data_IF_754578061451
#
_entry.id   IF_754578061451
#
_cell.length_a   1.000
_cell.length_b   1.000
_cell.length_c   1.000
_cell.angle_alpha   90.00
_cell.angle_beta   90.00
_cell.angle_gamma   90.00
#
_symmetry.space_group_name_H-M   'P 1'
#
loop_
_entity.id
_entity.type
_entity.pdbx_description
1 polymer ?
#
# COMPACT_ATOMS: atom_id res chain seq x y z
N UNK A 1 -15.11 -41.66 -9.89
CA UNK A 1 -14.38 -43.24 -10.15
C UNK A 1 -15.81 -43.91 -10.21
N UNK A 2 -15.91 -44.99 -11.00
CA UNK A 2 -17.13 -46.09 -11.00
C UNK A 2 -16.51 -47.32 -10.12
N UNK A 3 -15.16 -47.70 -9.86
CA UNK A 3 -15.12 -49.01 -9.55
C UNK A 3 -14.54 -48.54 -7.76
N UNK A 4 -14.65 -49.97 -6.74
CA UNK A 4 -14.87 -49.06 -5.76
C UNK A 4 -13.14 -49.73 -5.53
N UNK A 5 -12.34 -50.81 -6.00
CA UNK A 5 -11.54 -50.95 -5.77
C UNK A 5 -10.97 -49.82 -6.13
N UNK A 6 -10.95 -49.22 -6.70
CA UNK A 6 -9.83 -47.54 -6.82
C UNK A 6 -10.22 -46.67 -5.68
N UNK A 7 -11.29 -46.68 -5.45
CA UNK A 7 -11.83 -46.33 -4.24
C UNK A 7 -10.73 -46.91 -2.20
N UNK A 8 -10.97 -47.69 -2.89
CA UNK A 8 -10.16 -48.23 -1.38
C UNK A 8 -8.49 -47.81 -1.83
N UNK A 9 -7.92 -48.31 -2.95
CA UNK A 9 -6.41 -47.65 -3.03
C UNK A 9 -6.42 -46.54 -2.51
N UNK A 10 -7.28 -45.42 -3.21
CA UNK A 10 -6.58 -43.56 -2.55
C UNK A 10 -7.19 -43.99 -1.02
N UNK A 11 -8.26 -44.52 -0.40
CA UNK A 11 -8.34 -44.65 0.93
C UNK A 11 -7.42 -45.06 1.80
N UNK A 12 -6.79 -46.78 1.43
CA UNK A 12 -5.52 -46.71 1.98
C UNK A 12 -4.23 -46.28 1.46
N UNK A 13 -3.58 -45.38 0.37
CA UNK A 13 -3.09 -44.66 -0.04
C UNK A 13 -2.80 -43.24 1.52
N UNK A 14 -4.30 -43.39 1.35
CA UNK A 14 -4.28 -41.91 1.81
C UNK A 14 -3.93 -41.63 3.65
N UNK A 15 -4.59 -42.89 3.79
CA UNK A 15 -4.65 -43.71 5.09
C UNK A 15 -2.76 -43.67 5.43
N UNK A 16 -2.04 -44.28 5.07
CA UNK A 16 -0.65 -44.74 4.56
C UNK A 16 -0.04 -43.36 5.05
N UNK A 17 0.09 -41.98 3.99
CA UNK A 17 0.77 -40.77 3.72
C UNK A 17 0.45 -40.41 5.47
N UNK A 18 -1.01 -40.21 5.94
CA UNK A 18 -1.16 -39.34 6.87
C UNK A 18 -0.60 -40.22 8.74
N UNK A 19 -0.23 -41.48 8.29
CA UNK A 19 -0.29 -42.60 9.56
C UNK A 19 1.11 -41.80 10.44
N UNK A 20 2.39 -40.71 9.67
CA UNK A 20 3.46 -40.55 10.42
C UNK A 20 3.34 -39.08 11.06
N UNK A 21 1.31 -38.63 11.05
CA UNK A 21 1.42 -37.41 11.78
C UNK A 21 0.98 -37.72 12.94
N UNK A 22 1.76 -36.47 14.07
CA UNK A 22 1.64 -36.44 15.40
C UNK A 22 -0.13 -36.64 15.99
N UNK A 23 -0.88 -35.55 14.91
CA UNK A 23 -2.25 -35.63 15.71
C UNK A 23 -3.29 -36.95 15.31
N UNK A 24 -3.56 -37.23 16.18
CA UNK A 24 -5.17 -38.07 15.80
C UNK A 24 -5.90 -37.74 14.54
N UNK A 25 -6.11 -38.69 13.47
CA UNK A 25 -6.66 -38.51 12.15
C UNK A 25 -7.61 -39.48 12.21
N UNK A 26 -8.93 -39.22 12.57
CA UNK A 26 -10.32 -40.04 11.86
C UNK A 26 -10.48 -39.43 10.46
N UNK A 27 -10.53 -40.81 9.63
CA UNK A 27 -10.80 -40.81 8.19
C UNK A 27 -12.29 -41.78 8.21
N UNK A 28 -13.54 -41.22 7.29
CA UNK A 28 -14.48 -41.79 6.76
C UNK A 28 -14.09 -42.45 5.32
N UNK A 29 -14.93 -43.66 5.27
CA UNK A 29 -15.11 -44.01 3.79
C UNK A 29 -15.34 -43.05 2.37
N UNK A 30 -15.10 -42.72 1.20
CA UNK A 30 -15.73 -42.07 0.34
C UNK A 30 -17.20 -41.84 0.46
N UNK A 31 -17.53 -40.77 0.51
CA UNK A 31 -18.69 -40.13 0.55
C UNK A 31 -19.55 -41.11 -0.83
N UNK A 32 -20.81 -41.24 -1.35
CA UNK A 32 -21.41 -41.13 -2.23
C UNK A 32 -21.88 -40.01 -3.60
N UNK A 33 -21.40 -39.30 -2.77
CA UNK A 33 -21.20 -37.89 -3.35
C UNK A 33 -19.27 -37.77 -3.57
N UNK A 34 -18.88 -38.48 -3.73
CA UNK A 34 -17.30 -38.43 -3.70
C UNK A 34 -16.29 -37.79 -2.99
N UNK A 35 -16.91 -37.08 -1.49
CA UNK A 35 -16.17 -36.26 -0.62
C UNK A 35 -15.64 -37.73 0.12
N UNK A 36 -14.08 -37.19 0.43
CA UNK A 36 -13.50 -38.11 1.76
C UNK A 36 -13.57 -36.94 2.92
N UNK A 37 -14.60 -37.24 4.09
CA UNK A 37 -14.55 -36.96 5.34
C UNK A 37 -13.40 -36.73 6.26
N UNK A 38 -12.67 -36.07 7.06
CA UNK A 38 -11.42 -36.19 7.68
C UNK A 38 -11.76 -34.91 8.54
N UNK A 39 -11.55 -35.94 10.02
CA UNK A 39 -11.40 -35.08 11.59
C UNK A 39 -9.59 -35.43 11.99
N UNK A 40 -9.18 -34.30 12.13
CA UNK A 40 -7.48 -33.66 12.65
C UNK A 40 -7.56 -33.07 13.65
N UNK A 41 -7.11 -33.60 14.61
CA UNK A 41 -6.74 -33.36 16.16
C UNK A 41 -6.16 -32.33 16.09
N UNK A 42 -6.21 -30.75 16.42
CA UNK A 42 -6.13 -29.55 16.47
C UNK A 42 -4.47 -29.35 17.79
N UNK A 43 -3.66 -29.68 17.34
CA UNK A 43 -2.49 -29.33 18.16
C UNK A 43 -1.83 -28.04 18.75
N UNK A 44 -2.34 -27.36 17.67
CA UNK A 44 -1.36 -25.60 17.28
C UNK A 44 -2.10 -24.77 16.64
N UNK A 45 -2.08 -23.70 16.80
CA UNK A 45 -3.03 -22.85 15.86
C UNK A 45 -2.54 -22.86 14.61
N UNK A 46 -3.63 -22.50 13.44
CA UNK A 46 -3.28 -23.09 11.94
C UNK A 46 -2.24 -21.87 11.81
N UNK A 47 -1.88 -22.40 10.68
CA UNK A 47 -0.69 -21.28 9.90
C UNK A 47 -1.82 -19.97 9.55
N UNK A 48 -2.88 -20.12 9.14
CA UNK A 48 -3.61 -19.70 8.41
C UNK A 48 -4.40 -18.34 9.42
N UNK A 49 -4.33 -18.68 10.93
CA UNK A 49 -4.79 -18.06 12.41
C UNK A 49 -3.08 -17.29 12.72
N UNK A 50 -2.12 -17.69 12.30
CA UNK A 50 -0.89 -17.44 12.42
C UNK A 50 -0.94 -15.73 11.61
N UNK A 51 -1.07 -15.98 10.03
CA UNK A 51 -1.36 -14.82 9.55
C UNK A 51 -2.43 -14.04 9.70
N UNK A 52 -2.69 -12.26 9.78
CA UNK A 52 -3.15 -11.11 9.73
C UNK A 52 -3.23 -10.96 8.35
N UNK A 53 -3.93 -11.80 8.15
CA UNK A 53 -4.59 -11.53 6.41
C UNK A 53 -6.11 -11.79 6.41
N UNK A 54 -6.91 -10.11 6.70
CA UNK A 54 -8.27 -10.29 6.52
C UNK A 54 -8.81 -11.18 5.43
N UNK A 55 -8.97 -11.96 5.13
CA UNK A 55 -9.73 -12.51 3.72
C UNK A 55 -11.21 -11.69 3.82
N UNK A 56 -11.48 -10.62 3.76
CA UNK A 56 -12.30 -9.95 3.84
C UNK A 56 -13.28 -10.16 2.35
N UNK A 57 -14.00 -10.81 2.23
CA UNK A 57 -15.26 -10.80 1.16
C UNK A 57 -15.71 -9.33 0.67
N UNK A 58 -15.40 -9.00 -0.20
CA UNK A 58 -15.26 -7.70 -0.57
C UNK A 58 -16.17 -7.60 -1.67
N UNK A 59 -17.53 -6.98 -1.05
CA UNK A 59 -18.71 -6.49 -2.04
C UNK A 59 -18.21 -5.72 -3.31
N UNK A 60 -18.92 -6.02 -4.68
CA UNK A 60 -19.05 -6.08 -5.53
C UNK A 60 -19.34 -4.24 -5.79
N UNK A 61 -18.44 -3.78 -6.80
CA UNK A 61 -19.40 -2.12 -6.81
C UNK A 61 -21.05 -1.64 -7.08
N UNK A 62 -21.69 -2.67 -7.71
CA UNK A 62 -23.33 -2.24 -7.68
C UNK A 62 -24.13 -2.43 -6.31
N UNK A 63 -23.30 -3.66 -5.44
CA UNK A 63 -23.96 -4.02 -4.25
C UNK A 63 -23.67 -2.68 -3.50
N UNK A 64 -22.16 -2.09 -2.79
CA UNK A 64 -22.12 -0.97 -2.42
C UNK A 64 -22.92 0.34 -2.58
N UNK A 65 -23.19 0.65 -3.95
CA UNK A 65 -23.34 1.23 -4.87
C UNK A 65 -25.54 1.79 -4.09
N UNK A 66 -25.43 0.13 -4.14
CA UNK A 66 -27.21 -0.04 -3.64
C UNK A 66 -27.34 0.55 -2.12
N UNK A 67 -26.48 0.23 -1.75
CA UNK A 67 -26.08 0.37 -0.56
C UNK A 67 -26.47 1.71 0.53
N UNK A 68 -25.06 2.63 -0.29
CA UNK A 68 -25.41 3.37 -0.33
C UNK A 68 -26.58 4.59 -0.74
N UNK A 69 -27.03 4.47 -1.91
CA UNK A 69 -28.34 4.62 -2.34
C UNK A 69 -29.40 5.10 -0.94
N UNK A 70 -29.63 3.78 -0.13
CA UNK A 70 -30.63 3.47 0.63
C UNK A 70 -30.13 4.32 1.87
N UNK A 71 -28.93 4.18 2.46
CA UNK A 71 -28.26 5.36 3.12
C UNK A 71 -29.19 6.52 2.79
N UNK A 72 -28.05 7.29 1.67
CA UNK A 72 -28.48 8.43 1.18
C UNK A 72 -30.42 8.04 1.50
N UNK A 73 -31.05 7.81 1.33
CA UNK A 73 -32.91 7.75 0.82
C UNK A 73 -32.71 8.56 2.73
N UNK A 74 -32.47 7.21 3.44
CA UNK A 74 -32.56 7.48 5.13
C UNK A 74 -31.98 9.00 5.67
N UNK A 75 -31.06 9.57 5.19
CA UNK A 75 -30.14 10.69 5.40
C UNK A 75 -31.17 11.95 5.13
N UNK A 76 -31.34 11.71 3.87
CA UNK A 76 -32.28 12.93 3.07
C UNK A 76 -33.78 12.79 3.84
N UNK A 77 -34.73 11.68 4.88
CA UNK A 77 -35.39 11.81 5.54
C UNK A 77 -35.39 12.70 6.68
N UNK A 78 -34.28 13.11 7.26
CA UNK A 78 -34.07 13.47 8.79
C UNK A 78 -34.23 15.36 8.86
N UNK A 79 -34.61 15.63 9.33
CA UNK A 79 -34.83 16.86 9.48
C UNK A 79 -33.56 17.90 9.30
N UNK A 80 -33.56 18.99 9.32
CA UNK A 80 -33.10 19.82 8.67
C UNK A 80 -31.42 19.56 7.97
N UNK A 81 -31.65 19.33 7.09
CA UNK A 81 -30.79 18.56 6.19
C UNK A 81 -30.53 19.56 4.46
N UNK A 82 -29.72 20.01 4.58
CA UNK A 82 -29.63 21.06 3.26
C UNK A 82 -28.31 20.35 2.50
N UNK A 83 -27.29 19.50 2.64
CA UNK A 83 -26.77 18.67 2.04
C UNK A 83 -26.30 17.51 2.16
N UNK A 84 -25.91 16.44 1.06
CA UNK A 84 -25.00 15.29 1.51
C UNK A 84 -24.13 14.75 0.61
N UNK A 85 -22.95 14.42 1.40
CA UNK A 85 -21.70 14.45 1.07
C UNK A 85 -21.36 12.78 1.04
N UNK A 86 -21.17 12.38 -0.03
CA UNK A 86 -20.78 11.06 -0.13
C UNK A 86 -19.55 10.76 -0.83
N UNK A 87 -18.55 10.24 0.18
CA UNK A 87 -16.76 9.96 -0.06
C UNK A 87 -16.92 8.17 -0.77
N UNK A 88 -16.72 8.09 -1.88
CA UNK A 88 -16.59 6.49 -1.94
C UNK A 88 -15.38 6.08 -3.02
N UNK A 89 -15.00 5.08 -3.09
CA UNK A 89 -13.64 4.81 -4.13
C UNK A 89 -14.37 4.78 -5.59
N UNK A 90 -13.18 5.21 -6.81
CA UNK A 90 -13.47 6.10 -8.17
C UNK A 90 -14.54 5.01 -8.93
N UNK A 91 -14.23 3.65 -9.31
CA UNK A 91 -15.44 2.71 -9.61
C UNK A 91 -17.04 2.63 -8.90
N UNK A 92 -16.73 2.65 -7.43
CA UNK A 92 -18.05 3.20 -6.85
C UNK A 92 -18.79 4.63 -7.31
N UNK A 93 -17.96 5.42 -7.55
CA UNK A 93 -18.66 6.94 -7.93
C UNK A 93 -19.06 6.72 -8.90
N UNK A 94 -18.30 6.00 -10.04
CA UNK A 94 -18.28 6.00 -11.88
C UNK A 94 -20.11 5.01 -11.57
N UNK A 95 -20.11 4.27 -10.82
CA UNK A 95 -21.33 3.65 -10.85
C UNK A 95 -22.47 4.30 -10.65
N UNK A 96 -22.35 5.05 -9.07
CA UNK A 96 -23.54 5.99 -8.58
C UNK A 96 -23.65 7.05 -9.87
N UNK A 97 -22.85 7.42 -10.23
CA UNK A 97 -22.97 9.38 -11.23
C UNK A 97 -23.17 8.48 -12.26
N UNK A 98 -23.26 7.27 -13.22
CA UNK A 98 -23.89 6.88 -14.58
C UNK A 98 -24.92 6.33 -14.47
N UNK A 99 -24.89 5.21 -13.65
CA UNK A 99 -25.61 3.77 -14.12
C UNK A 99 -27.14 4.11 -13.11
N UNK A 100 -26.60 4.89 -12.04
CA UNK A 100 -27.76 4.98 -10.58
C UNK A 100 -28.13 6.83 -10.84
N UNK A 101 -27.41 7.87 -11.70
CA UNK A 101 -27.92 9.02 -11.86
C UNK A 101 -29.18 9.46 -11.78
N UNK A 102 -30.13 8.42 -12.05
CA UNK A 102 -31.45 8.98 -12.52
C UNK A 102 -32.48 8.67 -11.09
N UNK A 103 -31.94 7.82 -10.01
CA UNK A 103 -32.36 7.60 -9.08
C UNK A 103 -31.77 8.29 -7.82
N UNK A 104 -30.47 8.88 -8.00
CA UNK A 104 -30.09 10.29 -7.67
C UNK A 104 -30.84 11.31 -7.28
N UNK A 105 -30.91 12.00 -8.61
CA UNK A 105 -31.73 13.10 -9.36
C UNK A 105 -33.32 12.89 -8.44
N UNK A 106 -33.93 11.76 -9.03
CA UNK A 106 -35.18 11.45 -8.23
C UNK A 106 -35.22 12.25 -6.43
N UNK A 107 -34.09 11.58 -5.74
CA UNK A 107 -34.05 12.00 -4.31
C UNK A 107 -34.18 13.46 -4.37
N UNK A 108 -32.74 14.07 -5.02
CA UNK A 108 -32.79 15.49 -5.20
C UNK A 108 -34.05 16.02 -5.35
N UNK A 109 -34.61 16.36 -6.33
CA UNK A 109 -36.20 16.54 -6.91
C UNK A 109 -37.34 16.33 -6.27
N UNK A 110 -37.11 15.25 -5.21
CA UNK A 110 -38.44 15.09 -4.30
C UNK A 110 -38.11 15.64 -3.34
N UNK A 111 -37.14 16.04 -2.57
CA UNK A 111 -36.58 16.84 -1.06
C UNK A 111 -35.78 17.62 -1.26
N UNK A 112 -35.35 18.27 -2.25
CA UNK A 112 -34.46 19.33 -2.35
C UNK A 112 -33.45 19.77 -1.35
N UNK A 113 -32.95 18.27 -0.89
CA UNK A 113 -31.64 18.20 -0.52
C UNK A 113 -30.63 18.34 -1.62
N UNK A 114 -29.08 18.85 -1.86
CA UNK A 114 -28.27 18.47 -2.52
C UNK A 114 -27.33 17.24 -2.16
N UNK A 115 -27.26 16.44 -3.04
CA UNK A 115 -26.34 15.83 -2.87
C UNK A 115 -24.84 15.23 -3.87
N UNK A 116 -23.78 15.37 -2.95
CA UNK A 116 -22.61 15.59 -3.58
C UNK A 116 -22.10 13.96 -3.69
N UNK A 117 -21.53 13.40 -4.66
CA UNK A 117 -20.65 12.31 -4.94
C UNK A 117 -19.16 12.48 -5.23
N UNK A 118 -18.04 11.90 -4.12
CA UNK A 118 -16.69 12.99 -4.31
C UNK A 118 -16.25 11.29 -4.27
N UNK A 119 -15.42 11.24 -5.39
CA UNK A 119 -15.10 10.08 -5.70
C UNK A 119 -13.30 10.21 -4.87
N UNK A 120 -12.87 9.58 -4.15
CA UNK A 120 -11.76 9.20 -3.56
C UNK A 120 -10.81 8.55 -4.12
N UNK A 121 -9.82 8.63 -4.84
CA UNK A 121 -8.81 7.61 -5.75
C UNK A 121 -7.93 7.13 -5.21
N UNK A 122 -7.90 7.18 -3.23
CA UNK A 122 -6.48 6.73 -2.18
C UNK A 122 -7.19 5.70 -1.43
N UNK A 123 -8.96 5.03 -2.11
CA UNK A 123 -9.43 4.16 -1.13
C UNK A 123 -10.04 3.09 -1.94
N UNK A 124 -9.82 1.53 -1.37
CA UNK A 124 -10.39 1.09 -2.23
C UNK A 124 -11.76 0.37 -1.28
N UNK A 125 -12.76 -0.18 -2.18
CA UNK A 125 -13.63 -0.89 -1.37
C UNK A 125 -13.23 -1.97 -0.27
N UNK A 126 -13.66 -2.02 0.86
CA UNK A 126 -15.24 -1.91 0.71
C UNK A 126 -15.45 0.02 1.99
N UNK A 127 -14.12 0.62 1.40
CA UNK A 127 -14.87 2.12 1.83
C UNK A 127 -15.58 3.05 1.18
N UNK A 128 -16.31 3.37 2.85
CA UNK A 128 -17.20 4.98 1.78
C UNK A 128 -17.66 5.76 3.32
N UNK A 129 -18.25 6.80 3.60
CA UNK A 129 -18.25 7.79 4.24
C UNK A 129 -19.35 8.21 3.85
N UNK A 130 -20.52 8.17 4.38
CA UNK A 130 -21.71 9.58 4.06
C UNK A 130 -21.74 10.30 4.95
N UNK A 131 -21.74 11.70 4.90
CA UNK A 131 -21.59 12.63 5.88
C UNK A 131 -22.96 13.78 5.48
N UNK A 132 -23.91 14.06 6.63
CA UNK A 132 -25.23 15.15 6.14
C UNK A 132 -24.36 16.37 7.13
N UNK A 133 -24.73 17.45 5.86
CA UNK A 133 -24.76 19.21 6.56
C UNK A 133 -25.92 19.32 6.77
N UNK A 134 -26.23 19.89 7.86
CA UNK A 134 -26.79 20.80 8.29
C UNK A 134 -27.14 22.08 6.98
N UNK A 135 -28.17 22.62 7.20
CA UNK A 135 -28.84 24.05 6.91
C UNK A 135 -27.43 25.17 6.89
N UNK A 136 -27.45 25.73 8.21
CA UNK A 136 -26.46 25.94 9.33
C UNK A 136 -24.89 26.22 8.56
N UNK A 137 -24.96 24.93 8.03
CA UNK A 137 -23.45 24.51 7.80
C UNK A 137 -22.93 24.16 6.33
N UNK A 138 -23.48 24.80 5.51
CA UNK A 138 -23.79 24.75 4.24
C UNK A 138 -22.10 25.67 3.65
N UNK A 139 -21.39 24.85 3.53
CA UNK A 139 -20.50 25.66 2.40
C UNK A 139 -20.23 25.42 1.26
N UNK A 140 -20.37 26.55 0.28
CA UNK A 140 -20.07 26.68 -0.81
C UNK A 140 -18.67 26.31 -1.71
N UNK A 141 -18.28 25.09 -1.21
CA UNK A 141 -17.15 24.10 -2.03
C UNK A 141 -17.29 23.62 -3.19
N UNK A 142 -16.42 23.63 -4.01
CA UNK A 142 -16.77 22.52 -5.44
C UNK A 142 -16.43 21.40 -4.90
N UNK A 143 -17.03 20.37 -5.55
CA UNK A 143 -16.90 19.03 -5.36
C UNK A 143 -15.55 18.26 -5.13
N UNK A 144 -14.62 19.21 -6.36
CA UNK A 144 -13.38 18.70 -6.28
C UNK A 144 -12.06 18.94 -5.17
N UNK A 145 -12.87 20.17 -4.49
CA UNK A 145 -11.89 20.69 -3.23
C UNK A 145 -12.49 20.08 -2.17
N UNK A 146 -12.73 19.19 -2.25
CA UNK A 146 -13.76 18.08 -1.02
C UNK A 146 -13.03 16.63 -1.21
N UNK A 147 -12.22 16.75 -2.27
CA UNK A 147 -12.03 15.06 -2.34
C UNK A 147 -10.34 15.43 -1.49
N UNK A 148 -10.34 14.17 -1.17
CA UNK A 148 -8.98 14.29 -0.17
C UNK A 148 -7.69 13.87 -0.33
N UNK A 149 -7.10 14.62 -0.10
CA UNK A 149 -5.54 15.26 -0.42
C UNK A 149 -4.91 13.61 -0.74
N UNK A 150 -3.70 13.88 -1.72
CA UNK A 150 -3.24 12.38 -1.98
C UNK A 150 -1.96 12.06 -0.03
N UNK A 151 -2.29 10.56 0.09
CA UNK A 151 -1.47 10.45 1.32
C UNK A 151 0.12 10.87 0.68
N UNK A 152 0.53 11.33 1.34
CA UNK A 152 1.80 12.22 1.78
C UNK A 152 2.96 10.22 1.48
N UNK A 153 3.75 9.97 0.62
CA UNK A 153 4.22 9.25 1.21
C UNK A 153 5.28 9.23 2.98
N UNK A 154 4.89 8.70 3.55
CA UNK A 154 5.55 8.33 4.77
C UNK A 154 6.72 8.43 4.56
N UNK A 155 8.02 9.20 5.27
CA UNK A 155 9.27 8.89 5.17
C UNK A 155 9.86 8.61 6.77
N UNK A 156 8.76 8.19 7.83
CA UNK A 156 9.10 7.92 8.81
C UNK A 156 9.94 6.24 8.81
N UNK A 157 9.79 5.53 8.26
CA UNK A 157 10.88 4.23 7.66
C UNK A 157 11.99 4.41 7.26
N UNK A 158 12.39 5.54 7.11
CA UNK A 158 13.14 6.30 6.59
C UNK A 158 14.13 6.81 8.26
N UNK A 159 15.41 6.31 8.57
CA UNK A 159 16.21 6.81 9.41
C UNK A 159 16.73 8.15 9.38
N UNK A 160 16.10 9.36 10.24
CA UNK A 160 16.46 10.59 10.19
C UNK A 160 17.83 10.83 10.16
N UNK A 161 18.59 9.95 11.06
CA UNK A 161 19.97 9.78 10.78
C UNK A 161 20.62 10.13 9.50
N UNK A 162 20.40 9.44 8.29
CA UNK A 162 20.92 9.34 7.10
C UNK A 162 20.33 10.60 6.37
N UNK A 163 19.97 11.63 6.92
CA UNK A 163 19.39 12.73 6.45
C UNK A 163 20.55 14.09 6.64
N UNK A 164 22.15 13.64 6.92
CA UNK A 164 22.58 15.11 6.27
C UNK A 164 22.79 14.73 4.88
N UNK A 165 22.50 16.07 4.82
CA UNK A 165 22.83 17.26 3.48
C UNK A 165 23.88 16.71 2.82
N UNK A 166 22.94 15.52 1.65
CA UNK A 166 24.10 15.06 1.02
C UNK A 166 24.54 16.28 -0.05
N UNK A 167 26.01 17.08 0.16
CA UNK A 167 26.69 17.82 -0.98
C UNK A 167 27.18 16.78 -1.97
N UNK A 168 26.52 17.05 -3.05
CA UNK A 168 26.43 16.46 -4.20
C UNK A 168 28.50 15.50 -4.17
N UNK A 169 28.72 14.46 -4.57
CA UNK A 169 30.43 13.96 -4.24
C UNK A 169 30.65 14.77 -5.65
N UNK A 170 30.28 15.44 -6.62
CA UNK A 170 31.23 16.35 -7.56
C UNK A 170 30.52 17.25 -7.23
N UNK A 171 31.47 18.20 -7.16
CA UNK A 171 31.13 19.60 -6.96
C UNK A 171 30.46 20.19 -8.20
N UNK A 172 29.49 20.98 -8.54
CA UNK A 172 29.07 20.86 -9.51
C UNK A 172 29.84 21.97 -9.97
N UNK A 173 30.50 21.29 -11.73
CA UNK A 173 31.18 22.57 -12.59
C UNK A 173 30.55 23.94 -12.94
N UNK A 174 30.66 24.59 -11.93
CA UNK A 174 30.49 25.92 -12.07
C UNK A 174 30.67 26.43 -13.71
N UNK A 175 29.61 26.16 -14.12
CA UNK A 175 29.10 26.91 -15.29
C UNK A 175 29.08 28.46 -14.96
N UNK A 176 30.69 28.59 -15.19
CA UNK A 176 31.07 30.34 -15.12
C UNK A 176 30.90 31.10 -16.20
N UNK A 177 28.93 31.73 -15.63
CA UNK A 177 28.60 32.45 -16.23
C UNK A 177 29.54 33.93 -16.21
N UNK A 178 30.06 33.82 -17.60
CA UNK A 178 30.62 34.97 -17.59
C UNK A 178 29.54 36.16 -18.10
N UNK A 179 29.34 36.89 -17.31
CA UNK A 179 29.30 37.91 -16.92
C UNK A 179 30.20 38.77 -17.21
N UNK A 180 30.41 39.26 -17.96
CA UNK A 180 31.97 40.19 -19.20
C UNK A 180 30.05 41.38 -18.76
N UNK A 181 30.93 42.10 -17.39
CA UNK A 181 30.75 43.72 -17.74
C UNK A 181 31.52 44.20 -18.50
N UNK A 182 30.80 45.81 -19.00
CA UNK A 182 31.19 46.38 -19.99
C UNK A 182 32.77 46.72 -19.85
N UNK A 183 33.46 46.33 -21.55
CA UNK A 183 34.44 46.50 -21.85
C UNK A 183 34.76 46.37 -23.40
N UNK A 184 34.81 47.79 -24.16
CA UNK A 184 34.10 48.31 -25.18
C UNK A 184 35.06 47.70 -26.62
N UNK A 185 34.24 48.14 -27.94
CA UNK A 185 34.28 47.36 -28.88
C UNK A 185 35.89 47.43 -29.94
N UNK A 186 37.07 47.95 -28.57
CA UNK A 186 38.46 47.94 -29.18
C UNK A 186 39.20 46.79 -29.01
N UNK A 187 38.24 45.62 -28.32
CA UNK A 187 39.35 44.54 -27.78
C UNK A 187 39.46 43.37 -29.46
N UNK A 188 38.78 43.38 -30.08
CA UNK A 188 38.84 42.46 -31.22
C UNK A 188 39.75 42.41 -32.10
N UNK A 189 40.75 43.62 -32.38
CA UNK A 189 42.05 43.56 -32.77
C UNK A 189 43.18 43.37 -32.67
N UNK A 190 43.60 42.73 -31.66
CA UNK A 190 44.60 42.10 -30.94
C UNK A 190 45.03 41.15 -30.91
N UNK A 191 44.15 40.08 -31.38
CA UNK A 191 44.26 38.42 -31.19
C UNK A 191 44.57 37.82 -32.86
N UNK A 192 45.19 38.83 -33.94
CA UNK A 192 45.46 38.56 -35.40
C UNK A 192 47.13 38.12 -35.42
N UNK A 193 47.72 37.77 -33.96
CA UNK A 193 49.06 38.45 -34.24
C UNK A 193 49.84 37.49 -32.87
N UNK A 194 49.92 36.07 -32.73
CA UNK A 194 51.00 35.33 -32.35
C UNK A 194 51.19 33.81 -32.30
N UNK A 195 51.58 33.14 -32.46
CA UNK A 195 51.76 31.47 -32.87
C UNK A 195 52.16 30.59 -31.68
N UNK A 196 51.93 29.23 -31.68
CA UNK A 196 51.30 28.21 -30.44
C UNK A 196 52.70 27.54 -30.00
N UNK A 197 53.04 27.18 -29.06
CA UNK A 197 53.45 25.28 -28.89
C UNK A 197 53.02 24.58 -27.20
N UNK A 198 53.32 23.47 -27.12
CA UNK A 198 52.70 22.60 -26.40
C UNK A 198 52.56 21.72 -24.79
N UNK A 199 52.10 20.91 -25.03
CA UNK A 199 51.67 19.71 -23.69
C UNK A 199 53.10 19.05 -22.67
N UNK A 200 52.33 18.28 -21.54
CA UNK A 200 52.93 17.24 -21.01
C UNK A 200 52.24 16.65 -19.52
N UNK A 201 50.95 15.75 -19.09
CA UNK A 201 51.19 14.34 -18.86
C UNK A 201 51.77 13.46 -18.10
N UNK A 202 51.47 13.11 -16.57
CA UNK A 202 52.19 11.38 -15.91
C UNK A 202 51.05 11.21 -15.25
N UNK A 203 51.05 9.68 -15.17
CA UNK A 203 50.01 8.93 -14.04
C UNK A 203 49.99 8.67 -12.67
N UNK A 204 49.67 7.80 -11.57
CA UNK A 204 49.46 7.50 -10.75
C UNK A 204 50.12 6.02 -10.41
N UNK A 205 50.46 5.38 -9.37
CA UNK A 205 50.41 3.74 -9.02
C UNK A 205 50.04 4.13 -7.05
N UNK A 206 49.11 2.94 -6.85
CA UNK A 206 49.03 2.34 -5.86
C UNK A 206 49.93 1.73 -4.70
N UNK A 207 49.29 1.65 -3.58
CA UNK A 207 49.92 0.08 -2.43
C UNK A 207 48.86 0.68 -1.31
N UNK A 208 48.32 -0.57 -1.02
CA UNK A 208 47.78 -1.07 0.07
C UNK A 208 48.36 -1.60 1.34
N UNK A 209 48.04 -1.37 2.39
CA UNK A 209 48.43 -1.83 3.74
C UNK A 209 47.58 -2.47 4.84
N UNK A 210 47.71 -3.19 5.50
CA UNK A 210 46.95 -4.26 6.17
C UNK A 210 46.85 -3.37 7.71
N UNK A 211 45.84 -3.53 8.52
CA UNK A 211 45.80 -3.90 10.48
C UNK A 211 45.30 -4.86 10.83
N UNK A 212 45.80 -5.10 12.09
CA UNK A 212 45.65 -6.54 12.53
C UNK A 212 44.35 -6.26 13.98
N UNK A 213 44.02 -7.61 14.08
CA UNK A 213 42.93 -7.75 15.22
C UNK A 213 43.08 -7.87 16.99
N UNK A 214 42.97 -7.34 17.86
CA UNK A 214 42.90 -7.70 19.42
C UNK A 214 41.55 -8.19 20.08
N UNK A 215 41.79 -8.99 20.50
CA UNK A 215 40.41 -9.91 21.63
C UNK A 215 40.28 -9.00 23.11
N UNK A 216 39.24 -9.57 23.73
CA UNK A 216 39.28 -10.15 25.18
C UNK A 216 37.95 -10.64 25.38
N UNK A 217 38.06 -11.58 26.28
CA UNK A 217 36.90 -12.67 26.41
C UNK A 217 37.29 -12.46 28.17
N UNK A 218 35.98 -12.19 29.34
CA UNK A 218 36.05 -12.24 30.58
C UNK A 218 35.02 -13.35 31.24
N UNK A 219 35.69 -14.31 31.68
CA UNK A 219 34.23 -14.91 32.69
C UNK A 219 34.51 -15.22 34.11
N UNK A 220 33.17 -15.54 34.83
CA UNK A 220 33.06 -15.85 35.74
C UNK A 220 32.07 -16.60 36.38
N UNK A 221 31.54 -17.54 36.18
CA UNK A 221 31.97 -18.85 37.45
C UNK A 221 30.32 -18.99 37.89
N UNK A 222 29.93 -20.55 38.18
CA UNK A 222 29.21 -21.02 38.32
C UNK A 222 29.24 -21.17 40.25
N UNK A 223 28.19 -21.53 40.79
CA UNK A 223 27.80 -22.59 42.06
C UNK A 223 26.44 -23.48 42.20
N UNK A 224 26.45 -24.23 42.20
CA UNK A 224 25.42 -25.16 42.69
C UNK A 224 24.46 -25.66 43.86
N UNK A 225 23.28 -25.79 43.91
CA UNK A 225 22.72 -26.77 44.12
C UNK A 225 21.36 -27.42 44.68
N UNK A 226 21.14 -28.55 44.93
CA UNK A 226 20.28 -29.53 44.86
C UNK A 226 19.12 -29.21 45.38
N UNK A 227 17.77 -30.17 45.61
CA UNK A 227 16.96 -30.42 46.55
C UNK A 227 15.61 -29.53 46.76
N UNK A 228 14.64 -30.13 46.81
CA UNK A 228 13.66 -31.24 47.04
C UNK A 228 12.75 -31.16 46.25
#
# INVERSE_FOLDING_TARGET
MQNEDSQNKVENAFRRAVSSDRARIQIASISRFGLLEISRQRLKPSLNETYDIEHVLVRGPRSIGQSILRIIGEDVAKDNTAEIQVYVPADVASYLLNEKRRDILSIEDSTGVKILIIADPYKSRPYYKVVRIKDSEVKKKSSYDLTPDSPKPDTDWRDEKSGSKLNPLVDATDHKKNHKSGGGILSWIKSLTASPQPKKTTKKKSTQKRRPRKGNYKKKNANSSKSR
#
